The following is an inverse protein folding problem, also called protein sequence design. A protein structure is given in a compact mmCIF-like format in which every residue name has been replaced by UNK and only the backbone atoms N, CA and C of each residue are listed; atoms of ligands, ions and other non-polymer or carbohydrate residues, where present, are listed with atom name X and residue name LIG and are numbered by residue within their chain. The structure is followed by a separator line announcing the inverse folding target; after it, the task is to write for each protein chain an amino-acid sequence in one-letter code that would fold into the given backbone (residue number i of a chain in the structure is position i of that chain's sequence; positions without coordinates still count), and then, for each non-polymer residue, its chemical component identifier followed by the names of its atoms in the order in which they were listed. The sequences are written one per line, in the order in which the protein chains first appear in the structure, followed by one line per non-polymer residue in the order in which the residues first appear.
data_IF_716674070129
#
_entry.id   IF_716674070129
#
_cell.length_a   1.000
_cell.length_b   1.000
_cell.length_c   1.000
_cell.angle_alpha   90.00
_cell.angle_beta   90.00
_cell.angle_gamma   90.00
#
_symmetry.space_group_name_H-M   'P 1'
#
loop_
_entity.id
_entity.type
_entity.pdbx_description
1 polymer ?
#
# COMPACT_ATOMS: atom_id res chain seq x y z
N UNK A 1 -28.13 4.13 11.67
CA UNK A 1 -28.33 3.17 10.44
C UNK A 1 -26.62 3.10 10.03
N UNK A 2 -25.81 1.71 10.39
CA UNK A 2 -24.79 1.63 9.26
C UNK A 2 -24.37 1.48 7.99
N UNK A 3 -23.88 2.61 7.67
CA UNK A 3 -23.59 2.81 6.05
C UNK A 3 -23.41 1.18 5.12
N UNK A 4 -24.53 1.27 4.25
CA UNK A 4 -24.11 -0.28 3.74
C UNK A 4 -22.81 -1.02 3.35
N UNK A 5 -22.14 0.24 2.94
CA UNK A 5 -20.25 -0.53 2.25
C UNK A 5 -19.60 -0.99 4.05
N UNK A 6 -19.90 -0.42 4.87
CA UNK A 6 -19.36 -0.66 6.39
C UNK A 6 -19.60 -2.75 6.13
N UNK A 7 -21.38 -2.77 6.30
CA UNK A 7 -21.19 -3.81 6.42
C UNK A 7 -21.12 -5.13 5.52
N UNK A 8 -20.75 -4.62 4.08
CA UNK A 8 -20.26 -5.16 2.85
C UNK A 8 -18.78 -5.44 3.02
N UNK A 9 -18.08 -4.72 3.96
CA UNK A 9 -16.43 -4.84 4.09
C UNK A 9 -16.71 -5.90 5.00
N UNK A 10 -17.35 -5.88 6.23
CA UNK A 10 -17.13 -6.71 7.70
C UNK A 10 -17.49 -8.03 6.86
N UNK A 11 -18.07 -8.64 6.23
CA UNK A 11 -18.33 -9.47 5.31
C UNK A 11 -17.41 -10.34 4.02
N UNK A 12 -15.92 -9.64 4.10
CA UNK A 12 -15.00 -10.14 3.13
C UNK A 12 -14.18 -10.84 3.57
N UNK A 13 -13.79 -11.86 3.08
CA UNK A 13 -12.58 -12.93 3.39
C UNK A 13 -10.93 -11.90 3.50
N UNK A 14 -10.14 -12.55 4.22
CA UNK A 14 -9.18 -11.59 4.52
C UNK A 14 -8.07 -11.39 3.14
N UNK A 15 -8.43 -12.09 2.39
CA UNK A 15 -7.69 -11.57 1.07
C UNK A 15 -8.49 -10.92 0.08
N UNK A 16 -9.76 -11.04 0.25
CA UNK A 16 -10.53 -9.19 -0.23
C UNK A 16 -10.09 -8.21 0.37
N UNK A 17 -10.10 -8.10 1.70
CA UNK A 17 -10.08 -6.73 2.68
C UNK A 17 -8.50 -6.66 2.20
N UNK A 18 -7.34 -7.71 1.98
CA UNK A 18 -6.19 -7.27 1.65
C UNK A 18 -6.27 -6.56 0.20
N UNK A 19 -7.15 -7.18 -0.86
CA UNK A 19 -6.96 -6.52 -2.45
C UNK A 19 -7.73 -4.97 -2.12
N UNK A 20 -8.67 -4.96 -1.63
CA UNK A 20 -9.36 -3.70 -0.92
C UNK A 20 -8.78 -2.71 -0.61
N UNK A 21 -7.66 -2.73 0.34
CA UNK A 21 -6.85 -1.98 0.61
C UNK A 21 -6.03 -1.49 -0.04
N UNK A 22 -5.59 -3.08 -0.63
CA UNK A 22 -4.03 -2.39 -2.04
C UNK A 22 -4.58 -1.82 -3.11
N UNK A 23 -6.18 -1.65 -3.38
CA UNK A 23 -6.94 -1.10 -4.59
C UNK A 23 -6.69 0.35 -4.04
N UNK A 24 -6.69 1.37 -2.77
CA UNK A 24 -6.98 2.06 -2.34
C UNK A 24 -5.47 2.43 -2.38
N UNK A 25 -4.53 1.76 -1.94
CA UNK A 25 -3.25 2.07 -1.80
C UNK A 25 -2.48 2.77 -3.54
N UNK A 26 -3.00 2.09 -4.48
CA UNK A 26 -2.77 2.10 -5.98
C UNK A 26 -3.62 3.24 -6.13
N UNK A 27 -4.45 3.75 -5.89
CA UNK A 27 -5.22 4.94 -5.91
C UNK A 27 -4.68 6.40 -5.56
N UNK A 28 -4.19 5.78 -4.55
CA UNK A 28 -2.83 7.24 -3.78
C UNK A 28 -1.75 7.18 -4.34
N UNK A 29 -1.19 6.46 -4.88
CA UNK A 29 0.17 6.33 -5.36
C UNK A 29 0.49 7.41 -6.29
N UNK A 30 -0.56 7.96 -7.11
CA UNK A 30 -0.28 9.09 -7.88
C UNK A 30 0.41 10.76 -7.24
N UNK A 31 -0.07 10.62 -6.20
CA UNK A 31 0.09 11.90 -4.71
C UNK A 31 0.91 11.57 -3.68
N UNK A 32 2.09 10.72 -4.11
CA UNK A 32 2.68 10.20 -3.08
C UNK A 32 4.05 10.90 -3.98
N UNK A 33 3.63 9.93 -5.66
CA UNK A 33 4.56 10.37 -6.15
C UNK A 33 4.91 11.83 -6.92
N UNK A 34 3.65 12.32 -6.80
CA UNK A 34 3.74 13.71 -7.23
C UNK A 34 4.66 14.56 -6.19
N UNK A 35 4.53 14.20 -5.32
CA UNK A 35 5.18 15.23 -3.86
C UNK A 35 6.82 14.24 -4.37
N UNK A 36 6.84 13.37 -4.45
CA UNK A 36 8.09 12.92 -4.57
C UNK A 36 8.96 13.22 -6.09
N UNK A 37 8.39 13.91 -6.69
CA UNK A 37 8.48 14.02 -8.33
C UNK A 37 8.87 16.01 -7.98
N UNK A 38 8.34 16.52 -7.31
CA UNK A 38 8.56 18.13 -6.51
C UNK A 38 9.44 18.00 -5.35
N UNK A 39 10.24 17.45 -5.17
CA UNK A 39 10.94 17.43 -3.70
C UNK A 39 12.43 16.56 -4.01
N UNK A 40 12.70 16.00 -5.44
CA UNK A 40 13.64 15.21 -6.25
C UNK A 40 13.56 13.68 -5.36
N UNK A 41 13.06 13.53 -4.95
CA UNK A 41 12.81 11.97 -3.72
C UNK A 41 12.47 11.30 -4.66
N UNK A 42 13.35 10.64 -6.17
CA UNK A 42 12.70 9.79 -7.21
C UNK A 42 12.87 8.64 -6.41
N UNK A 43 13.90 8.19 -5.66
CA UNK A 43 13.83 6.98 -5.06
C UNK A 43 12.99 6.29 -3.91
N UNK A 44 12.29 7.26 -3.05
CA UNK A 44 11.23 7.14 -2.17
C UNK A 44 9.73 6.68 -2.76
N UNK A 45 9.41 7.56 -4.25
CA UNK A 45 8.81 7.01 -5.39
C UNK A 45 8.81 5.89 -5.04
N UNK A 46 10.08 4.88 -5.80
CA UNK A 46 10.28 3.93 -6.39
C UNK A 46 10.31 2.60 -5.27
N UNK A 47 10.67 2.84 -3.85
CA UNK A 47 10.46 1.96 -2.57
C UNK A 47 9.11 2.07 -2.83
N UNK A 48 8.04 3.18 -2.47
CA UNK A 48 6.30 2.90 -2.47
C UNK A 48 6.34 2.02 -3.36
N UNK A 49 6.20 1.95 -4.87
CA UNK A 49 5.80 1.17 -5.57
C UNK A 49 6.35 -0.43 -5.32
N UNK A 50 7.38 -0.67 -5.32
CA UNK A 50 8.34 -1.60 -4.91
C UNK A 50 7.26 -2.67 -3.57
N UNK A 51 7.32 -2.11 -2.46
CA UNK A 51 6.45 -2.37 -1.90
C UNK A 51 5.06 -2.61 -1.59
N UNK A 52 4.00 -1.91 -2.60
CA UNK A 52 2.93 -2.02 -3.25
C UNK A 52 3.07 -3.02 -4.58
N UNK A 53 3.83 -3.46 -5.45
CA UNK A 53 4.27 -4.29 -5.78
C UNK A 53 4.53 -5.91 -5.17
N UNK A 54 4.78 -5.81 -3.74
CA UNK A 54 5.31 -7.10 -3.34
C UNK A 54 3.98 -7.41 -2.77
N UNK A 55 2.39 -6.44 -2.16
CA UNK A 55 1.58 -6.70 -1.69
C UNK A 55 0.60 -7.49 -3.05
N UNK A 56 0.73 -7.18 -3.92
CA UNK A 56 0.08 -7.64 -5.53
C UNK A 56 0.69 -8.78 -5.74
N UNK A 57 2.10 -9.20 -5.28
CA UNK A 57 2.79 -10.53 -5.56
C UNK A 57 2.00 -11.46 -4.00
N UNK A 58 1.83 -11.07 -2.75
CA UNK A 58 1.43 -11.60 -1.79
C UNK A 58 0.16 -12.59 -2.24
N UNK A 59 -0.87 -11.44 -2.98
CA UNK A 59 -2.07 -12.29 -3.07
C UNK A 59 -2.26 -12.56 -4.71
N UNK A 60 -1.06 -13.11 -5.45
CA UNK A 60 -1.37 -13.55 -6.49
C UNK A 60 -0.47 -14.93 -6.27
N UNK A 61 0.51 -15.62 -5.94
CA UNK A 61 1.65 -16.18 -5.55
C UNK A 61 1.30 -16.92 -4.80
N UNK A 62 0.81 -17.93 -4.44
CA UNK A 62 0.40 -18.56 -3.19
C UNK A 62 1.57 -19.11 -2.36
N UNK A 63 3.06 -18.88 -2.47
CA UNK A 63 4.43 -19.65 -2.24
C UNK A 63 4.85 -18.37 -1.95
N UNK A 64 3.92 -16.60 -2.21
CA UNK A 64 5.36 -16.09 -1.85
C UNK A 64 5.90 -15.68 -0.15
N UNK A 65 6.93 -15.96 0.15
CA UNK A 65 7.33 -15.61 1.01
C UNK A 65 8.02 -13.99 1.52
N UNK A 66 7.24 -13.09 2.03
CA UNK A 66 7.72 -11.59 2.24
C UNK A 66 7.28 -11.41 3.35
N UNK A 67 8.87 -10.47 3.35
CA UNK A 67 9.51 -9.95 5.27
C UNK A 67 8.32 -8.58 5.10
N UNK A 68 7.50 -8.61 5.92
CA UNK A 68 6.67 -7.10 6.03
C UNK A 68 6.83 -6.58 6.73
N UNK A 69 8.06 -6.98 8.10
CA UNK A 69 8.49 -6.12 8.43
C UNK A 69 9.35 -5.07 8.32
N UNK A 70 10.19 -5.82 7.37
CA UNK A 70 11.32 -4.78 6.78
C UNK A 70 10.61 -4.17 5.67
N UNK A 71 10.03 -4.31 5.14
CA UNK A 71 8.91 -3.68 4.20
C UNK A 71 8.14 -2.11 4.89
N UNK A 72 7.78 -2.90 5.92
CA UNK A 72 7.21 -1.32 7.23
C UNK A 72 8.58 -0.37 7.73
N UNK A 73 9.53 -1.22 8.05
CA UNK A 73 10.33 -0.46 8.19
C UNK A 73 10.87 0.93 7.26
N UNK A 74 11.10 -0.15 6.11
CA UNK A 74 11.45 0.76 4.44
C UNK A 74 10.37 1.59 3.96
N UNK A 75 8.94 1.65 4.39
CA UNK A 75 7.85 2.42 4.63
C UNK A 75 8.20 3.78 4.93
N UNK A 76 8.33 3.02 6.55
CA UNK A 76 8.62 4.56 7.67
C UNK A 76 9.80 5.09 7.53
N UNK A 77 10.94 5.27 6.91
CA UNK A 77 11.83 6.12 5.79
C UNK A 77 11.60 6.70 4.99
N UNK A 78 10.34 6.87 3.95
CA UNK A 78 9.62 7.20 3.29
C UNK A 78 8.51 8.53 3.62
N UNK A 79 8.22 8.31 4.65
CA UNK A 79 7.53 8.93 4.96
C UNK A 79 7.62 10.13 5.32
N UNK A 80 7.16 11.31 4.73
CA UNK A 80 7.49 12.59 4.70
C UNK A 80 7.39 12.95 6.51
N UNK A 81 8.22 14.25 6.85
CA UNK A 81 8.03 14.89 7.90
C UNK A 81 6.96 16.07 7.97
N UNK A 82 5.59 16.03 8.54
CA UNK A 82 4.95 17.51 8.26
C UNK A 82 5.25 18.43 9.10
N UNK A 83 6.22 18.39 9.54
CA UNK A 83 6.68 19.63 10.55
C UNK A 83 7.42 20.93 10.12
#
# INVERSE_FOLDING_TARGET
MRNPIHKRLENLESWQHLTFMAALCERMAPNFKLFCQMNELSAEAKTYQNILNLVWEYLTAKDAKINFENQLEKLETIIPDVN
#
